data_IF_795688572663
#
_entry.id   IF_795688572663
#
_cell.length_a   1.000
_cell.length_b   1.000
_cell.length_c   1.000
_cell.angle_alpha   90.00
_cell.angle_beta   90.00
_cell.angle_gamma   90.00
#
_symmetry.space_group_name_H-M   'P 1'
#
loop_
_entity.id
_entity.type
_entity.pdbx_description
1 polymer ?
#
# COMPACT_ATOMS: atom_id res chain seq x y z
N UNK A 1 31.60 45.60 -49.19
CA UNK A 1 30.32 44.86 -48.71
C UNK A 1 30.40 43.02 -49.02
N UNK A 2 31.38 41.92 -49.32
CA UNK A 2 31.84 40.98 -49.09
C UNK A 2 32.55 40.60 -48.04
N UNK A 3 32.79 41.13 -46.76
CA UNK A 3 32.80 41.04 -45.34
C UNK A 3 31.96 40.94 -44.86
N UNK A 4 30.73 41.46 -44.82
CA UNK A 4 29.64 41.07 -43.69
C UNK A 4 28.97 40.04 -43.87
N UNK A 5 28.71 39.76 -44.96
CA UNK A 5 28.17 38.70 -45.69
C UNK A 5 28.99 37.23 -44.79
N UNK A 6 29.95 37.00 -45.01
CA UNK A 6 30.79 35.93 -44.10
C UNK A 6 30.31 35.89 -43.03
N UNK A 7 29.66 36.85 -42.08
CA UNK A 7 29.64 37.03 -40.72
C UNK A 7 28.47 36.80 -40.59
N UNK A 8 27.28 37.30 -41.35
CA UNK A 8 26.23 36.53 -40.97
C UNK A 8 25.99 34.96 -41.20
N UNK A 9 26.75 34.30 -42.22
CA UNK A 9 26.45 33.10 -42.76
C UNK A 9 27.00 32.17 -41.29
N UNK A 10 28.22 32.84 -40.91
CA UNK A 10 28.79 31.91 -39.76
C UNK A 10 27.90 32.23 -38.46
N UNK A 11 27.20 33.02 -38.33
CA UNK A 11 26.36 33.11 -36.74
C UNK A 11 25.14 32.09 -37.00
N UNK A 12 24.70 32.11 -38.40
CA UNK A 12 23.13 31.39 -38.20
C UNK A 12 23.85 29.93 -38.78
N UNK A 13 25.22 29.40 -38.83
CA UNK A 13 25.62 28.18 -38.77
C UNK A 13 25.93 27.70 -37.27
N UNK A 14 26.48 28.59 -36.39
CA UNK A 14 26.36 27.68 -35.09
C UNK A 14 24.78 28.04 -34.37
N UNK A 15 23.93 28.88 -34.66
CA UNK A 15 22.22 28.63 -34.21
C UNK A 15 21.79 27.43 -34.63
N UNK A 16 22.41 27.13 -35.45
CA UNK A 16 21.37 25.50 -36.02
C UNK A 16 22.39 24.10 -35.73
N UNK A 17 23.22 23.98 -35.18
CA UNK A 17 24.27 23.36 -34.36
C UNK A 17 23.38 23.08 -32.85
N UNK A 18 23.34 24.32 -32.55
CA UNK A 18 22.51 24.32 -31.02
C UNK A 18 21.50 23.38 -31.14
N UNK A 19 20.26 23.70 -32.02
CA UNK A 19 19.31 23.40 -32.12
C UNK A 19 19.13 21.74 -32.37
N UNK A 20 20.02 20.88 -32.60
CA UNK A 20 20.25 19.23 -33.00
C UNK A 20 21.09 18.80 -32.04
N UNK A 21 21.69 19.42 -30.77
CA UNK A 21 21.99 19.00 -29.49
C UNK A 21 20.65 18.67 -28.75
N UNK A 22 19.77 17.35 -29.30
CA UNK A 22 18.58 17.35 -28.41
C UNK A 22 18.57 16.77 -27.06
N UNK A 23 18.78 17.61 -26.37
CA UNK A 23 18.16 17.03 -24.65
C UNK A 23 17.82 15.46 -25.04
N UNK A 24 18.24 14.68 -24.63
CA UNK A 24 17.87 13.23 -24.24
C UNK A 24 16.31 13.51 -23.60
N UNK A 25 15.18 13.50 -24.61
CA UNK A 25 14.24 13.06 -24.23
C UNK A 25 13.81 12.63 -22.72
N UNK A 26 14.53 12.79 -21.29
CA UNK A 26 13.86 11.72 -20.12
C UNK A 26 13.14 11.02 -20.99
N UNK A 27 13.12 10.08 -21.48
CA UNK A 27 12.56 8.86 -21.84
C UNK A 27 11.38 8.43 -21.15
N UNK A 28 10.32 9.02 -20.50
CA UNK A 28 9.36 8.32 -19.72
C UNK A 28 9.81 7.34 -19.44
N UNK A 29 9.97 6.44 -18.75
CA UNK A 29 9.81 5.17 -18.28
C UNK A 29 9.03 4.59 -18.36
N UNK A 30 9.03 4.34 -19.94
CA UNK A 30 7.87 3.72 -20.49
C UNK A 30 7.18 2.38 -20.60
N UNK A 31 6.65 2.55 -19.48
CA UNK A 31 5.77 1.73 -19.11
C UNK A 31 5.96 -0.13 -19.02
N UNK A 32 7.32 -0.74 -18.90
CA UNK A 32 7.29 -2.19 -19.10
C UNK A 32 6.26 -2.79 -18.48
N UNK A 33 5.25 -2.57 -18.18
CA UNK A 33 4.32 -2.81 -17.32
C UNK A 33 2.55 -3.15 -17.96
N UNK A 34 3.18 -2.78 -18.97
CA UNK A 34 2.13 -3.84 -20.09
C UNK A 34 1.76 -5.13 -20.37
N UNK A 35 0.66 -5.38 -19.53
CA UNK A 35 0.42 -6.97 -19.34
C UNK A 35 -0.48 -7.15 -19.92
N UNK A 36 0.15 -7.76 -21.50
CA UNK A 36 -1.52 -8.30 -22.33
C UNK A 36 -1.38 -9.39 -21.85
N UNK A 37 -3.02 -9.51 -22.30
CA UNK A 37 -4.11 -10.64 -21.90
C UNK A 37 -4.07 -10.87 -20.28
N UNK A 38 -4.56 -9.53 -19.39
CA UNK A 38 -4.89 -9.85 -18.20
C UNK A 38 -6.43 -10.56 -18.08
N UNK A 39 -6.21 -11.55 -17.21
CA UNK A 39 -7.21 -12.20 -17.11
C UNK A 39 -8.70 -11.36 -15.65
N UNK A 40 -9.60 -11.31 -16.46
CA UNK A 40 -11.01 -11.04 -15.32
C UNK A 40 -10.23 -10.96 -13.90
N UNK A 41 -10.46 -9.78 -12.72
CA UNK A 41 -10.55 -9.74 -11.52
C UNK A 41 -11.50 -11.14 -11.15
N UNK A 42 -10.60 -11.58 -9.86
CA UNK A 42 -11.88 -12.22 -9.03
C UNK A 42 -13.00 -11.58 -8.31
N UNK A 43 -14.18 -12.68 -8.39
CA UNK A 43 -15.58 -11.72 -7.95
C UNK A 43 -15.00 -11.46 -6.22
N UNK A 44 -16.28 -10.25 -6.42
CA UNK A 44 -16.22 -9.79 -4.45
C UNK A 44 -17.18 -10.49 -3.78
N UNK A 45 -17.22 -11.86 -3.55
CA UNK A 45 -17.70 -12.39 -2.71
C UNK A 45 -17.33 -12.27 -1.21
N UNK A 46 -18.40 -12.65 -0.18
CA UNK A 46 -18.16 -12.96 0.98
C UNK A 46 -16.98 -13.03 1.29
N UNK A 47 -16.27 -12.21 2.13
CA UNK A 47 -14.58 -12.51 2.55
C UNK A 47 -14.99 -14.05 3.80
N UNK A 48 -14.01 -15.11 3.53
CA UNK A 48 -13.89 -16.04 4.28
C UNK A 48 -12.94 -16.90 4.02
N UNK A 49 -12.30 -17.25 5.10
CA UNK A 49 -11.24 -18.64 5.14
C UNK A 49 -11.04 -19.07 3.57
N UNK A 50 -10.44 -19.46 3.04
CA UNK A 50 -10.61 -20.46 1.78
C UNK A 50 -10.58 -22.26 2.36
N UNK A 51 -9.90 -22.24 3.75
CA UNK A 51 -9.69 -23.28 4.74
C UNK A 51 -9.68 -23.16 6.33
N UNK A 52 -10.95 -23.82 6.64
CA UNK A 52 -10.94 -24.11 8.15
C UNK A 52 -9.57 -23.35 9.25
N UNK A 53 -9.66 -22.43 9.74
CA UNK A 53 -8.71 -21.35 10.49
C UNK A 53 -8.91 -21.86 11.85
N UNK A 54 -8.03 -21.57 12.90
CA UNK A 54 -8.13 -21.37 14.09
C UNK A 54 -7.18 -20.69 15.19
N UNK A 55 -7.24 -20.01 15.94
CA UNK A 55 -6.11 -19.64 16.80
C UNK A 55 -5.26 -20.39 17.21
N UNK A 56 -3.86 -20.21 16.61
CA UNK A 56 -2.63 -20.92 17.51
C UNK A 56 -1.96 -20.28 18.65
N UNK A 57 -1.45 -19.73 18.44
CA UNK A 57 -0.76 -18.48 19.41
C UNK A 57 -2.13 -17.34 20.57
N UNK A 58 -1.23 -17.09 21.43
CA UNK A 58 -2.36 -15.87 21.71
C UNK A 58 -1.78 -14.12 20.97
N UNK A 59 -3.02 -13.63 21.52
CA UNK A 59 -2.91 -12.47 20.46
C UNK A 59 -1.51 -11.27 21.00
N UNK A 60 -0.70 -10.34 19.97
CA UNK A 60 -0.09 -9.63 20.81
C UNK A 60 -0.88 -8.79 21.57
N UNK A 61 -0.01 -8.03 22.70
CA UNK A 61 0.28 -7.18 24.00
C UNK A 61 0.85 -6.24 23.62
N UNK A 62 -0.22 -5.31 23.59
CA UNK A 62 0.86 -3.61 23.15
C UNK A 62 0.89 -2.82 24.83
N UNK A 63 2.46 -2.75 25.29
CA UNK A 63 2.69 -2.13 26.47
C UNK A 63 3.17 -0.60 26.01
N UNK A 64 3.34 0.25 26.81
CA UNK A 64 4.02 1.72 26.98
C UNK A 64 5.22 1.44 27.89
N UNK A 65 6.57 1.44 27.06
CA UNK A 65 7.07 1.38 27.89
C UNK A 65 7.45 2.73 29.06
N UNK A 66 7.69 2.52 30.66
CA UNK A 66 8.02 3.48 31.26
C UNK A 66 8.83 4.67 30.93
N UNK A 67 8.70 5.46 31.22
CA UNK A 67 9.72 6.89 30.83
C UNK A 67 9.38 7.18 29.63
N UNK A 68 8.60 6.79 28.44
CA UNK A 68 8.72 7.15 27.19
C UNK A 68 8.44 7.96 26.54
N UNK A 69 9.17 8.97 26.24
CA UNK A 69 8.31 10.67 25.77
C UNK A 69 7.85 10.40 24.20
N UNK A 70 6.62 11.45 24.25
CA UNK A 70 5.97 10.93 23.02
C UNK A 70 5.70 12.66 22.10
N UNK A 71 6.30 13.69 22.68
CA UNK A 71 6.54 15.08 22.40
C UNK A 71 6.99 14.93 20.70
N UNK A 72 8.36 14.15 20.76
CA UNK A 72 8.65 14.36 19.65
C UNK A 72 8.35 12.47 18.47
N UNK A 73 8.45 12.86 17.22
CA UNK A 73 8.85 11.28 16.51
C UNK A 73 9.55 11.97 15.73
N UNK A 74 10.74 10.80 15.72
CA UNK A 74 12.14 11.05 14.88
C UNK A 74 11.60 11.01 12.98
N UNK A 75 10.67 9.82 13.01
CA UNK A 75 9.97 9.67 11.95
C UNK A 75 9.67 10.97 10.96
N UNK A 76 8.64 11.28 11.90
CA UNK A 76 7.84 12.29 11.49
C UNK A 76 9.12 13.78 11.09
N UNK A 77 9.44 13.99 11.84
CA UNK A 77 11.06 15.10 11.86
C UNK A 77 11.88 14.78 10.69
N UNK A 78 12.03 13.45 10.53
CA UNK A 78 13.00 13.39 9.36
C UNK A 78 12.19 13.27 7.68
N UNK A 79 10.72 12.97 7.72
CA UNK A 79 10.09 12.92 6.69
C UNK A 79 9.06 14.31 6.63
N UNK A 80 9.42 15.16 7.42
CA UNK A 80 9.13 16.48 7.49
C UNK A 80 7.63 16.35 7.41
N UNK A 81 6.91 15.42 8.05
CA UNK A 81 5.26 15.11 7.90
C UNK A 81 4.63 16.61 7.97
N UNK A 82 5.08 17.27 8.72
CA UNK A 82 4.26 18.33 9.19
C UNK A 82 4.50 19.65 8.46
N UNK A 83 5.00 19.66 7.34
CA UNK A 83 5.56 20.24 6.21
C UNK A 83 4.73 19.74 4.89
N UNK A 84 4.75 18.34 5.15
CA UNK A 84 3.65 17.37 4.11
C UNK A 84 2.11 18.05 4.11
N UNK A 85 1.48 18.00 5.03
CA UNK A 85 0.59 18.17 5.74
C UNK A 85 0.39 19.84 5.51
N UNK A 86 0.98 21.13 5.27
CA UNK A 86 0.69 22.12 4.39
C UNK A 86 0.41 21.53 2.84
N UNK A 87 0.62 21.05 2.34
CA UNK A 87 0.00 20.75 1.25
C UNK A 87 -1.35 19.91 0.95
N UNK A 88 -1.01 18.40 1.57
CA UNK A 88 -1.99 17.53 1.60
C UNK A 88 -2.54 16.88 2.93
N UNK A 89 -3.56 16.88 3.79
CA UNK A 89 -3.56 15.70 4.52
C UNK A 89 -4.52 14.48 4.39
N UNK A 90 -4.47 13.89 3.15
CA UNK A 90 -5.41 12.63 2.84
C UNK A 90 -6.92 12.94 2.60
N UNK A 91 -7.60 14.41 3.07
CA UNK A 91 -8.37 14.62 3.12
C UNK A 91 -9.67 14.32 1.49
N UNK A 92 -10.66 13.00 1.88
CA UNK A 92 -11.53 12.79 0.69
C UNK A 92 -10.62 11.34 0.44
N UNK A 93 -9.23 11.08 0.48
CA UNK A 93 -8.75 9.78 0.08
C UNK A 93 -9.22 8.80 1.02
N UNK A 94 -9.24 7.48 0.78
CA UNK A 94 -9.33 6.56 1.90
C UNK A 94 -8.23 5.32 1.33
N UNK A 95 -7.65 5.04 2.52
CA UNK A 95 -6.11 4.29 2.49
C UNK A 95 -6.98 2.18 2.92
N UNK A 96 -6.64 1.66 1.83
CA UNK A 96 -7.04 0.33 2.30
C UNK A 96 -5.85 -0.62 2.88
N UNK A 97 -6.16 -1.12 4.08
CA UNK A 97 -4.97 -1.88 4.78
C UNK A 97 -5.24 -3.08 4.82
N UNK A 98 -4.89 -3.92 3.70
CA UNK A 98 -4.42 -5.81 3.43
C UNK A 98 -3.57 -6.08 4.42
N UNK A 99 -3.70 -6.35 5.53
CA UNK A 99 -3.20 -6.60 6.59
C UNK A 99 -3.30 -7.76 7.79
N UNK A 100 -2.99 -7.69 8.83
CA UNK A 100 -3.78 -8.76 10.26
C UNK A 100 -5.03 -7.98 10.30
N UNK A 101 -5.95 -6.87 10.05
CA UNK A 101 -6.65 -6.63 10.71
C UNK A 101 -6.36 -5.32 10.94
N UNK A 102 -7.68 -4.09 11.81
CA UNK A 102 -7.20 -3.20 11.89
C UNK A 102 -8.26 -2.71 13.25
N UNK A 103 -7.49 -2.65 14.64
CA UNK A 103 -8.48 -2.69 15.89
C UNK A 103 -9.49 -1.13 15.78
N UNK A 104 -10.28 -1.18 16.23
CA UNK A 104 -10.65 0.51 16.39
C UNK A 104 -10.39 1.34 17.17
N UNK A 105 -9.77 2.20 17.41
CA UNK A 105 -9.54 3.20 18.34
C UNK A 105 -9.65 4.31 18.42
N UNK A 106 -9.49 5.71 18.79
CA UNK A 106 -9.84 6.79 19.02
C UNK A 106 -8.99 8.06 17.80
N UNK A 107 -7.86 7.18 17.64
CA UNK A 107 -7.10 7.66 16.50
C UNK A 107 -6.99 7.60 15.09
N UNK A 108 -8.22 7.00 14.62
CA UNK A 108 -8.96 6.30 13.51
C UNK A 108 -10.82 6.91 13.58
N UNK A 109 -11.01 7.65 13.56
CA UNK A 109 -12.37 7.27 13.59
C UNK A 109 -13.23 6.93 12.58
N UNK A 110 -12.26 7.48 10.75
CA UNK A 110 -13.14 7.03 10.06
C UNK A 110 -12.36 5.51 9.04
N UNK A 111 -12.29 4.42 10.31
CA UNK A 111 -12.48 3.49 10.11
C UNK A 111 -13.30 2.59 9.70
N UNK A 112 -13.35 1.90 8.81
CA UNK A 112 -14.45 1.02 7.70
C UNK A 112 -14.10 -0.43 8.15
N UNK A 113 -14.78 -1.62 8.06
CA UNK A 113 -14.42 -3.02 7.89
C UNK A 113 -14.70 -3.22 6.67
N UNK A 114 -14.17 -3.50 6.24
CA UNK A 114 -14.33 -4.33 4.76
C UNK A 114 -14.39 -6.14 4.88
N UNK A 115 -13.75 -6.81 5.18
CA UNK A 115 -13.77 -8.46 5.60
C UNK A 115 -12.83 -9.03 6.05
N UNK A 116 -13.08 -9.95 6.89
CA UNK A 116 -12.17 -10.89 7.23
C UNK A 116 -11.39 -12.55 6.36
N UNK A 117 -10.59 -12.65 6.07
CA UNK A 117 -10.21 -13.69 4.68
C UNK A 117 -9.78 -15.12 5.93
N UNK A 118 -9.78 -14.61 7.45
CA UNK A 118 -8.66 -15.77 8.15
C UNK A 118 -9.72 -15.92 9.52
N UNK A 119 -11.17 -15.46 9.82
CA UNK A 119 -12.19 -16.01 10.11
C UNK A 119 -13.37 -15.73 9.85
N UNK A 120 -14.04 -14.86 9.03
CA UNK A 120 -14.73 -14.40 8.16
C UNK A 120 -15.06 -13.14 9.57
N UNK A 121 -16.14 -12.27 8.55
CA UNK A 121 -16.96 -11.04 9.65
C UNK A 121 -16.15 -9.44 9.14
N UNK A 122 -15.66 -8.61 9.79
CA UNK A 122 -15.80 -7.33 8.91
C UNK A 122 -14.07 -6.85 8.86
N UNK A 123 -13.19 -7.79 9.57
CA UNK A 123 -11.67 -6.81 9.76
C UNK A 123 -11.37 -6.05 11.01
N UNK A 124 -12.58 -6.24 11.49
CA UNK A 124 -11.93 -4.77 12.96
C UNK A 124 -11.39 -5.89 13.92
N UNK A 125 -10.76 -7.19 13.44
CA UNK A 125 -10.10 -7.81 14.86
C UNK A 125 -8.58 -7.75 14.23
N UNK A 126 -7.93 -7.44 15.33
CA UNK A 126 -6.26 -7.52 14.80
C UNK A 126 -5.39 -8.09 16.14
N UNK A 127 -5.40 -9.58 15.83
CA UNK A 127 -4.44 -10.15 16.94
C UNK A 127 -2.97 -9.76 17.16
N UNK A 128 -2.53 -9.52 15.89
CA UNK A 128 -0.95 -9.03 15.76
C UNK A 128 -1.03 -7.64 15.96
N UNK A 129 -2.33 -7.08 16.06
CA UNK A 129 -1.52 -5.46 15.60
C UNK A 129 -0.64 -4.69 15.22
N UNK A 130 -0.19 -5.97 14.16
CA UNK A 130 0.41 -5.22 12.59
C UNK A 130 -0.40 -4.31 12.31
N UNK A 131 -1.35 -4.52 11.66
CA UNK A 131 -2.40 -3.44 10.58
C UNK A 131 -2.93 -2.61 11.21
N UNK A 132 -3.10 -2.47 12.34
CA UNK A 132 -3.26 -1.64 13.35
C UNK A 132 -2.10 -0.44 13.36
N UNK A 133 -0.95 -0.78 13.80
CA UNK A 133 0.37 0.12 13.54
C UNK A 133 0.43 0.85 12.33
N UNK A 134 0.50 -0.29 11.00
CA UNK A 134 0.40 0.09 10.05
C UNK A 134 -0.95 1.18 9.35
N UNK A 135 -2.35 1.44 10.09
CA UNK A 135 -3.26 2.53 10.05
C UNK A 135 -2.67 3.61 10.79
N UNK A 136 -2.46 3.00 12.16
CA UNK A 136 -1.80 4.07 12.28
C UNK A 136 -0.88 4.61 11.91
N UNK A 137 0.38 4.48 11.07
CA UNK A 137 1.25 5.44 10.28
C UNK A 137 0.63 6.16 9.24
N UNK A 138 -0.06 5.60 8.63
CA UNK A 138 -0.81 5.64 7.55
C UNK A 138 -2.21 7.21 7.73
N UNK A 139 -2.71 6.78 8.69
CA UNK A 139 -4.25 7.99 8.62
C UNK A 139 -4.47 8.09 9.97
N UNK A 140 -3.39 7.91 11.49
CA UNK A 140 -3.70 8.37 12.80
C UNK A 140 -4.17 10.03 13.08
N UNK A 141 -5.08 10.16 13.38
CA UNK A 141 -5.61 11.48 13.74
C UNK A 141 -4.31 12.42 14.94
N UNK A 142 -4.03 13.03 14.86
CA UNK A 142 -3.41 14.26 16.09
C UNK A 142 -3.97 14.14 17.42
N UNK A 143 -3.33 13.93 18.55
CA UNK A 143 -3.29 13.66 19.81
C UNK A 143 -3.15 14.68 21.06
N UNK A 144 -3.64 15.03 21.40
CA UNK A 144 -2.93 16.67 23.04
C UNK A 144 -1.89 15.41 23.52
N UNK A 145 -0.76 15.82 23.90
CA UNK A 145 -0.14 15.84 24.74
C UNK A 145 1.00 14.20 23.77
N UNK A 146 0.62 14.58 22.41
CA UNK A 146 1.64 13.69 21.84
C UNK A 146 2.06 14.40 20.58
N UNK A 147 3.15 13.74 20.40
CA UNK A 147 4.01 14.50 18.91
C UNK A 147 3.69 13.69 17.48
N UNK A 148 2.68 12.36 17.86
CA UNK A 148 2.57 11.09 16.64
C UNK A 148 1.39 11.79 16.09
N UNK A 149 1.28 11.66 14.75
CA UNK A 149 0.08 12.01 13.69
C UNK A 149 0.62 11.03 12.42
N UNK A 150 -0.20 10.36 11.62
CA UNK A 150 -0.15 9.37 10.52
C UNK A 150 0.23 10.82 9.22
N UNK A 151 0.77 10.31 8.32
CA UNK A 151 0.65 11.52 7.16
C UNK A 151 -0.12 11.47 6.66
N UNK A 152 -1.13 10.93 6.77
CA UNK A 152 -2.33 11.11 6.04
C UNK A 152 -3.80 11.41 7.11
N UNK A 153 -3.59 12.39 8.01
CA UNK A 153 -4.81 12.28 8.96
C UNK A 153 -6.13 12.44 8.85
N UNK A 154 -6.37 12.88 7.75
CA UNK A 154 -7.88 13.55 7.15
C UNK A 154 -8.06 11.98 5.80
N UNK A 155 -7.50 11.18 5.93
CA UNK A 155 -7.62 9.98 5.25
C UNK A 155 -8.91 8.90 5.59
N UNK A 156 -9.82 8.46 5.13
CA UNK A 156 -10.66 7.08 5.52
C UNK A 156 -9.93 6.09 5.83
N UNK A 157 -9.75 4.77 6.68
CA UNK A 157 -9.27 4.00 6.72
C UNK A 157 -10.20 2.32 6.14
N UNK A 158 -9.74 1.74 5.52
CA UNK A 158 -10.55 0.50 4.99
C UNK A 158 -9.92 -0.41 5.57
N UNK A 159 -10.07 -1.48 6.63
CA UNK A 159 -9.49 -2.43 7.50
C UNK A 159 -10.13 -3.96 6.13
N UNK A 160 -9.17 -4.78 5.53
CA UNK A 160 -8.95 -5.97 5.49
C UNK A 160 -8.18 -6.94 6.17
N UNK A 161 -8.59 -8.13 6.75
CA UNK A 161 -7.67 -8.84 7.57
C UNK A 161 -7.54 -10.05 6.44
N UNK A 162 -6.29 -10.28 6.27
CA UNK A 162 -5.80 -11.03 5.27
C UNK A 162 -4.56 -12.00 5.32
N UNK A 163 -4.03 -11.61 6.27
CA UNK A 163 -3.14 -12.02 6.94
C UNK A 163 -3.49 -12.33 8.63
N UNK A 164 -2.16 -13.30 9.48
CA UNK A 164 -2.03 -13.68 10.62
C UNK A 164 -0.80 -14.34 10.90
N UNK A 165 -0.05 -13.76 11.83
CA UNK A 165 0.30 -14.62 12.81
C UNK A 165 0.20 -15.33 13.63
N UNK A 166 -1.00 -15.09 14.26
CA UNK A 166 -1.59 -15.78 15.70
C UNK A 166 -2.55 -16.66 14.84
N UNK A 167 -2.93 -16.86 13.70
CA UNK A 167 -4.03 -17.86 12.81
C UNK A 167 -3.45 -19.30 12.21
N UNK A 168 -3.50 -20.37 12.09
CA UNK A 168 -3.08 -20.77 11.03
C UNK A 168 -4.12 -22.21 10.69
N UNK A 169 -4.28 -22.81 9.66
CA UNK A 169 -5.59 -24.30 9.17
C UNK A 169 -5.07 -25.01 10.36
N UNK A 170 -6.39 -25.51 10.92
CA UNK A 170 -6.88 -26.00 11.57
C UNK A 170 -6.29 -27.70 11.91
N UNK A 171 -6.20 -28.31 10.66
CA UNK A 171 -5.67 -29.54 10.87
C UNK A 171 -4.52 -29.85 10.42
N UNK A 172 -3.32 -28.63 10.22
CA UNK A 172 -2.29 -28.71 10.02
C UNK A 172 -1.05 -27.93 10.58
N UNK A 173 0.06 -28.21 11.00
CA UNK A 173 1.04 -27.91 11.44
C UNK A 173 1.80 -26.41 10.44
N UNK A 174 1.31 -26.74 9.50
CA UNK A 174 1.41 -25.48 8.64
C UNK A 174 0.86 -23.87 8.69
N UNK A 175 1.82 -23.09 8.85
CA UNK A 175 1.54 -21.87 8.94
C UNK A 175 1.17 -20.87 7.73
N UNK A 176 0.13 -20.74 7.17
CA UNK A 176 -0.03 -20.36 6.03
C UNK A 176 -1.80 -19.87 5.96
N UNK A 177 -1.77 -18.52 6.81
CA UNK A 177 -3.07 -17.92 7.15
C UNK A 177 -3.63 -16.91 5.56
N UNK A 178 -3.32 -17.18 4.71
CA UNK A 178 -3.10 -16.20 3.56
C UNK A 178 -3.20 -16.94 2.42
N UNK A 179 -3.74 -16.77 1.22
CA UNK A 179 -3.07 -17.09 0.07
C UNK A 179 -3.31 -16.29 -0.87
N UNK A 180 -2.66 -16.22 -2.32
CA UNK A 180 -2.46 -15.46 -3.40
C UNK A 180 -4.51 -15.55 -3.70
N UNK A 181 -5.09 -16.46 -3.62
CA UNK A 181 -6.86 -15.86 -3.98
C UNK A 181 -7.30 -15.24 -2.99
N UNK A 182 -6.82 -15.10 -1.77
CA UNK A 182 -7.23 -13.94 -0.63
C UNK A 182 -6.72 -13.04 -0.56
N UNK A 183 -5.38 -12.47 -0.95
CA UNK A 183 -5.51 -11.46 -1.20
C UNK A 183 -5.64 -10.69 -2.53
N UNK A 184 -5.92 -11.36 -3.95
CA UNK A 184 -6.28 -11.25 -5.09
C UNK A 184 -7.94 -10.42 -4.80
N UNK A 185 -8.82 -11.49 -4.01
CA UNK A 185 -10.14 -10.96 -3.34
C UNK A 185 -10.08 -9.35 -2.94
N UNK A 186 -9.03 -9.65 -1.78
CA UNK A 186 -9.10 -8.64 -0.72
C UNK A 186 -9.02 -7.44 -1.59
N UNK A 187 -8.22 -7.05 -2.68
CA UNK A 187 -7.53 -6.43 -3.19
C UNK A 187 -9.17 -5.38 -3.92
N UNK A 188 -9.76 -6.09 -4.82
CA UNK A 188 -10.97 -6.32 -5.90
C UNK A 188 -12.19 -5.66 -4.61
N UNK A 189 -12.06 -6.07 -3.67
CA UNK A 189 -13.21 -5.95 -2.42
C UNK A 189 -11.97 -4.23 -1.94
N UNK A 190 -11.32 -4.34 -1.80
CA UNK A 190 -10.89 -2.46 -1.30
C UNK A 190 -11.42 -1.93 -1.91
N UNK A 191 -10.96 -2.27 -3.82
CA UNK A 191 -11.47 -1.17 -5.00
C UNK A 191 -12.81 -1.07 -4.65
N UNK A 192 -13.74 -1.70 -4.75
CA UNK A 192 -15.49 -1.98 -4.49
C UNK A 192 -16.13 -0.83 -3.25
N UNK A 193 -14.72 -0.95 -2.09
CA UNK A 193 -14.97 -0.65 -1.02
C UNK A 193 -14.85 1.18 -1.32
N UNK A 194 -14.29 1.87 -2.32
CA UNK A 194 -13.95 3.09 -2.44
C UNK A 194 -12.77 3.49 -2.42
N UNK A 195 -11.94 2.54 -1.99
CA UNK A 195 -10.19 2.62 -1.51
C UNK A 195 -9.43 3.54 -2.75
N UNK A 196 -8.83 4.43 -2.85
CA UNK A 196 -7.85 5.31 -3.55
C UNK A 196 -6.49 4.82 -3.30
N UNK A 197 -6.14 4.36 -2.44
CA UNK A 197 -5.14 3.36 -2.11
C UNK A 197 -4.98 2.39 -1.13
N UNK A 198 -4.46 1.23 -1.67
CA UNK A 198 -3.67 0.11 -1.33
C UNK A 198 -2.77 -0.10 -0.79
N UNK A 199 -2.53 -0.69 0.19
CA UNK A 199 -1.10 -1.04 1.25
C UNK A 199 -1.26 -2.38 1.61
N UNK A 200 -0.47 -2.85 1.09
CA UNK A 200 0.07 -4.57 1.08
C UNK A 200 1.05 -4.53 1.68
N UNK A 201 0.80 -4.97 3.08
CA UNK A 201 2.50 -5.02 3.78
C UNK A 201 2.40 -6.65 4.53
N UNK A 202 2.03 -7.49 3.14
CA UNK A 202 1.76 -8.48 3.05
C UNK A 202 3.24 -9.10 2.14
N UNK A 203 4.24 -10.39 2.73
CA UNK A 203 5.25 -10.82 2.21
C UNK A 203 5.19 -12.24 2.09
N UNK A 204 5.46 -12.97 0.63
CA UNK A 204 4.96 -14.43 0.72
C UNK A 204 7.36 -15.00 0.02
N UNK A 205 7.81 -15.89 1.06
CA UNK A 205 9.04 -15.96 0.23
C UNK A 205 8.43 -17.37 -0.30
N UNK A 206 9.02 -17.26 -0.76
CA UNK A 206 8.98 -19.14 -1.94
C UNK A 206 10.47 -19.93 -2.28
N UNK A 207 10.74 -20.79 -2.47
CA UNK A 207 12.12 -21.25 -3.10
C UNK A 207 11.96 -21.18 -4.55
N UNK A 208 12.65 -20.31 -4.74
CA UNK A 208 12.93 -19.82 -6.34
C UNK A 208 12.76 -21.12 -7.58
N UNK A 209 12.38 -22.07 -6.89
CA UNK A 209 11.98 -23.31 -7.87
C UNK A 209 10.21 -23.45 -7.68
N UNK A 210 9.75 -23.14 -7.10
CA UNK A 210 8.15 -23.19 -6.97
C UNK A 210 7.32 -22.19 -7.72
N UNK A 211 6.58 -22.95 -8.86
CA UNK A 211 5.83 -22.15 -9.44
C UNK A 211 4.28 -21.72 -8.67
N UNK A 212 4.08 -20.46 -8.81
CA UNK A 212 2.49 -19.93 -8.20
C UNK A 212 2.12 -19.58 -9.49
N UNK A 213 0.60 -19.78 -9.68
CA UNK A 213 -0.47 -19.27 -10.59
C UNK A 213 -0.93 -17.96 -9.66
N UNK A 214 -0.39 -16.30 -10.64
CA UNK A 214 -0.72 -15.36 -9.88
C UNK A 214 -1.78 -14.68 -11.04
N UNK A 215 -2.48 -15.80 -11.64
CA UNK A 215 -2.99 -14.89 -12.60
C UNK A 215 -4.35 -14.28 -12.17
N UNK A 216 -5.22 -14.77 -10.86
CA UNK A 216 -5.91 -13.99 -10.36
C UNK A 216 -5.59 -12.55 -9.58
N UNK A 217 -3.68 -12.68 -9.11
CA UNK A 217 -3.03 -11.17 -8.56
C UNK A 217 -2.78 -10.31 -10.12
N UNK A 218 -2.55 -11.09 -10.70
CA UNK A 218 -2.48 -9.88 -12.06
C UNK A 218 -3.72 -9.44 -12.35
N UNK A 219 -5.29 -10.28 -12.65
CA UNK A 219 -6.10 -9.65 -12.62
C UNK A 219 -6.66 -8.44 -11.94
N UNK A 220 -6.62 -8.58 -10.39
CA UNK A 220 -6.94 -7.82 -9.35
C UNK A 220 -6.38 -6.77 -9.08
N UNK A 221 -4.64 -6.72 -9.49
CA UNK A 221 -4.00 -4.95 -9.50
C UNK A 221 -4.10 -4.89 -10.70
N UNK A 222 -4.65 -5.21 -12.14
CA UNK A 222 -4.86 -4.65 -13.36
C UNK A 222 -6.32 -3.90 -13.47
N UNK A 223 -7.19 -4.70 -12.81
CA UNK A 223 -8.31 -3.98 -12.37
C UNK A 223 -8.35 -2.63 -11.39
N UNK A 224 -7.12 -2.95 -10.17
CA UNK A 224 -7.19 -1.81 -9.07
C UNK A 224 -6.56 -0.54 -9.89
N UNK A 225 -5.53 -0.74 -10.47
CA UNK A 225 -4.45 0.32 -11.00
C UNK A 225 -4.89 0.83 -12.31
N UNK A 226 -5.42 0.05 -12.93
CA UNK A 226 -5.49 0.11 -14.86
C UNK A 226 -7.00 0.72 -14.94
N UNK A 227 -7.95 -0.03 -13.99
CA UNK A 227 -8.96 0.56 -14.43
C UNK A 227 -10.08 1.28 -13.33
N UNK A 228 -9.81 1.03 -12.56
CA UNK A 228 -10.04 2.21 -10.97
C UNK A 228 -8.95 3.27 -10.78
N UNK A 229 -7.93 3.37 -11.05
CA UNK A 229 -6.89 4.29 -11.17
C UNK A 229 -6.64 4.51 -9.32
N UNK A 230 -6.24 3.11 -8.74
CA UNK A 230 -6.16 3.21 -7.53
C UNK A 230 -4.55 2.92 -7.38
N UNK A 231 -4.01 3.40 -6.36
CA UNK A 231 -2.73 3.59 -6.04
C UNK A 231 -2.15 2.45 -5.25
N UNK A 232 -1.58 1.17 -5.85
CA UNK A 232 -1.15 0.03 -5.25
C UNK A 232 0.12 0.53 -4.39
N UNK A 233 0.50 -0.47 -3.18
CA UNK A 233 1.61 -0.19 -2.35
C UNK A 233 1.80 -1.39 -2.19
N UNK A 234 3.31 -1.90 -2.28
CA UNK A 234 3.59 -3.52 -1.75
C UNK A 234 4.88 -3.51 -0.83
N UNK A 235 4.53 -4.49 -0.12
CA UNK A 235 6.00 -4.25 0.72
C UNK A 235 7.28 -4.72 -0.42
N UNK A 236 8.38 -4.01 0.06
CA UNK A 236 9.87 -4.78 -0.58
C UNK A 236 10.16 -5.83 -0.18
N UNK A 237 9.73 -6.75 0.85
CA UNK A 237 10.12 -8.10 1.24
C UNK A 237 10.98 -7.87 2.59
N UNK A 238 11.03 -8.81 4.04
CA UNK A 238 11.93 -8.87 4.76
C UNK A 238 13.66 -9.46 4.63
N UNK A 239 13.86 -8.81 5.30
CA UNK A 239 15.61 -9.47 5.48
C UNK A 239 15.69 -10.28 6.39
N UNK A 240 15.71 -11.55 6.04
CA UNK A 240 15.29 -12.67 7.14
C UNK A 240 17.53 -13.33 7.34
#
# INVERSE_FOLDING_TARGET
>A
MRRSLLKIAAVCAVATISATLGTPAAGALERTWYIEGVDSPPEDDDPKPGIEMEQKTNCATSAVLPDSQFESIPANEVFEVEKLHKFATGKGQKIAVIDSGVSKNVRLPDLQGAGDYIMGGDGLTDCDHHGTLIAGVAAAKPATGDGFVGVAPDAGVISLRQTSAAYGPKNSDEQAPSSVDTLSRAIVRAVNHGATVINMSVTACLPATSVMDLTKLRGALHYAVVEKNVVAVASAGNVD
#
